data_IF_100361691480
#
_entry.id   IF_100361691480
#
_cell.length_a   1.000
_cell.length_b   1.000
_cell.length_c   1.000
_cell.angle_alpha   90.00
_cell.angle_beta   90.00
_cell.angle_gamma   90.00
#
_symmetry.space_group_name_H-M   'P 1'
#
loop_
_entity.id
_entity.type
_entity.pdbx_description
1 polymer ?
#
# COMPACT_ATOMS: atom_id res chain seq x y z
N UNK A 1 6.80 2.44 -22.07
CA UNK A 1 5.79 2.97 -22.97
C UNK A 1 4.82 3.07 -23.27
N UNK A 2 4.96 2.33 -24.69
CA UNK A 2 3.82 2.34 -26.06
C UNK A 2 3.06 1.16 -25.67
N UNK A 3 2.84 0.00 -24.79
CA UNK A 3 1.64 -0.51 -23.92
C UNK A 3 0.81 -0.24 -23.20
N UNK A 4 1.20 0.86 -22.04
CA UNK A 4 0.49 1.77 -21.47
C UNK A 4 -0.68 2.76 -22.33
N UNK A 5 0.09 3.65 -23.69
CA UNK A 5 -0.47 4.05 -24.42
C UNK A 5 -1.83 3.88 -24.70
N UNK A 6 -2.01 2.51 -25.07
CA UNK A 6 -3.24 1.90 -25.70
C UNK A 6 -4.26 1.48 -25.39
N UNK A 7 -3.58 1.10 -23.82
CA UNK A 7 -5.19 1.07 -22.91
C UNK A 7 -5.64 2.61 -21.93
N UNK A 8 -5.28 3.61 -22.01
CA UNK A 8 -5.28 4.97 -21.62
C UNK A 8 -6.88 5.28 -22.84
N UNK A 9 -7.08 4.65 -23.21
CA UNK A 9 -8.36 5.31 -24.39
C UNK A 9 -9.48 4.13 -24.17
N UNK A 10 -9.26 3.56 -23.46
CA UNK A 10 -10.81 2.55 -23.21
C UNK A 10 -11.58 2.18 -21.85
N UNK A 11 -12.29 2.93 -21.55
CA UNK A 11 -13.17 3.23 -20.37
C UNK A 11 -12.85 1.75 -19.72
N UNK A 12 -12.78 1.61 -18.61
CA UNK A 12 -12.86 0.67 -17.40
C UNK A 12 -13.88 0.12 -17.29
N UNK A 13 -14.54 -1.27 -17.43
CA UNK A 13 -15.67 -1.89 -17.41
C UNK A 13 -16.65 -1.27 -15.85
N UNK A 14 -16.20 -0.81 -15.38
CA UNK A 14 -16.46 -0.37 -13.76
C UNK A 14 -17.34 1.06 -14.33
N UNK A 15 -16.63 2.08 -15.19
CA UNK A 15 -16.65 3.40 -14.50
C UNK A 15 -18.81 3.04 -15.79
N UNK A 16 -18.67 2.82 -16.86
CA UNK A 16 -19.71 2.62 -17.29
C UNK A 16 -21.03 1.85 -16.94
N UNK A 17 -20.34 0.91 -15.86
CA UNK A 17 -21.24 0.02 -14.80
C UNK A 17 -21.66 1.28 -13.97
N UNK A 18 -20.91 2.21 -13.38
CA UNK A 18 -21.10 2.74 -12.16
C UNK A 18 -22.39 3.63 -12.95
N UNK A 19 -22.12 4.64 -13.98
CA UNK A 19 -22.87 5.30 -14.78
C UNK A 19 -24.29 5.19 -15.17
N UNK A 20 -24.42 3.73 -15.59
CA UNK A 20 -25.83 3.20 -15.48
C UNK A 20 -26.39 2.84 -14.51
N UNK A 21 -25.89 2.68 -13.48
CA UNK A 21 -26.40 2.74 -11.74
C UNK A 21 -26.71 4.17 -11.18
N UNK A 22 -26.18 5.21 -11.66
CA UNK A 22 -26.35 6.67 -11.36
C UNK A 22 -25.40 6.87 -9.68
N UNK A 23 -24.61 5.95 -10.05
CA UNK A 23 -23.09 6.08 -8.74
C UNK A 23 -21.96 7.13 -9.39
N UNK A 24 -21.72 8.35 -8.92
CA UNK A 24 -21.11 8.90 -9.39
C UNK A 24 -19.63 9.20 -8.03
N UNK A 25 -18.68 9.72 -8.69
CA UNK A 25 -17.20 10.09 -7.73
C UNK A 25 -17.88 10.67 -6.56
N UNK A 26 -18.88 12.03 -6.82
CA UNK A 26 -19.16 12.88 -5.71
C UNK A 26 -19.54 12.27 -5.01
N UNK A 27 -20.44 11.30 -4.98
CA UNK A 27 -21.44 10.39 -3.82
C UNK A 27 -20.84 9.59 -3.31
N UNK A 28 -20.05 8.49 -3.87
CA UNK A 28 -19.22 7.17 -3.54
C UNK A 28 -17.83 7.01 -4.54
N UNK A 29 -16.98 7.96 -4.24
CA UNK A 29 -15.28 8.22 -4.62
C UNK A 29 -14.96 6.70 -4.21
N UNK A 30 -14.03 6.27 -4.73
CA UNK A 30 -12.45 5.43 -4.96
C UNK A 30 -13.20 3.90 -5.27
N UNK A 31 -14.75 4.07 -5.62
CA UNK A 31 -15.22 2.37 -6.11
C UNK A 31 -14.58 2.34 -7.45
N UNK A 32 -13.97 3.21 -8.47
CA UNK A 32 -13.83 3.07 -9.64
C UNK A 32 -11.67 3.49 -9.27
N UNK A 33 -11.12 2.67 -10.09
CA UNK A 33 -9.51 2.79 -10.29
C UNK A 33 -9.52 4.63 -10.86
N UNK A 34 -10.63 5.20 -11.60
CA UNK A 34 -10.56 6.12 -12.48
C UNK A 34 -11.66 7.44 -11.58
N UNK A 35 -10.64 8.62 -11.74
CA UNK A 35 -11.48 9.25 -10.80
C UNK A 35 -12.22 10.33 -11.98
N UNK A 36 -12.49 10.15 -13.49
CA UNK A 36 -12.91 9.83 -14.43
C UNK A 36 -14.00 9.38 -15.14
N UNK A 37 -14.96 9.33 -14.95
CA UNK A 37 -15.78 8.04 -15.01
C UNK A 37 -16.55 8.35 -16.67
N UNK A 38 -17.03 9.67 -17.20
CA UNK A 38 -17.38 10.00 -17.90
C UNK A 38 -16.50 11.03 -19.20
N UNK A 39 -15.16 10.55 -19.80
CA UNK A 39 -13.96 11.84 -19.86
C UNK A 39 -14.75 12.01 -21.76
N UNK A 40 -15.89 11.42 -22.41
CA UNK A 40 -16.45 12.14 -23.57
C UNK A 40 -17.13 13.72 -23.20
N UNK A 41 -18.34 13.43 -21.67
CA UNK A 41 -19.19 14.32 -21.77
C UNK A 41 -17.90 15.48 -20.96
N UNK A 42 -17.27 15.43 -19.80
CA UNK A 42 -16.27 16.35 -19.13
C UNK A 42 -15.49 17.05 -20.34
N UNK A 43 -15.17 16.33 -21.22
CA UNK A 43 -14.22 16.91 -22.73
C UNK A 43 -15.37 17.74 -23.51
N UNK A 44 -16.50 17.71 -23.68
CA UNK A 44 -17.69 18.28 -23.99
C UNK A 44 -17.62 19.48 -23.33
N UNK A 45 -17.86 19.48 -22.35
CA UNK A 45 -17.61 21.05 -21.05
C UNK A 45 -17.02 21.59 -21.31
N UNK A 46 -15.61 21.22 -21.34
CA UNK A 46 -14.58 21.57 -21.52
C UNK A 46 -14.38 22.48 -22.59
N UNK A 47 -14.62 22.14 -24.13
CA UNK A 47 -14.51 22.31 -25.13
C UNK A 47 -15.93 23.35 -25.58
N UNK A 48 -16.73 23.47 -24.70
CA UNK A 48 -17.66 24.51 -24.70
C UNK A 48 -17.35 25.80 -23.60
N UNK A 49 -16.13 25.54 -23.06
CA UNK A 49 -16.01 26.70 -22.53
C UNK A 49 -16.37 26.91 -20.82
N UNK A 50 -16.99 25.82 -20.56
CA UNK A 50 -17.39 25.14 -18.78
C UNK A 50 -16.46 25.58 -17.73
N UNK A 51 -17.08 26.53 -16.89
CA UNK A 51 -15.98 26.88 -15.89
C UNK A 51 -15.94 25.00 -14.86
N UNK A 52 -15.11 24.25 -15.12
CA UNK A 52 -14.97 23.34 -13.93
C UNK A 52 -14.08 24.24 -12.67
N UNK A 53 -14.31 23.35 -11.60
CA UNK A 53 -13.36 23.83 -10.61
C UNK A 53 -12.42 23.13 -10.10
N UNK A 54 -11.29 24.40 -10.96
CA UNK A 54 -9.51 24.30 -10.25
C UNK A 54 -9.45 24.25 -9.05
N UNK A 55 -8.07 23.50 -8.50
CA UNK A 55 -7.52 23.30 -7.44
C UNK A 55 -6.48 24.48 -7.30
N UNK A 56 -6.34 25.28 -7.07
CA UNK A 56 -4.87 26.34 -7.26
C UNK A 56 -3.81 25.36 -6.37
N UNK A 57 -4.10 24.93 -5.53
CA UNK A 57 -3.33 24.26 -4.07
C UNK A 57 -2.48 23.25 -4.84
N UNK A 58 -3.46 22.41 -5.68
CA UNK A 58 -2.45 20.98 -6.85
C UNK A 58 -1.95 21.16 -7.89
N UNK A 59 -1.13 22.80 -7.98
CA UNK A 59 -0.26 22.99 -9.04
C UNK A 59 0.70 22.24 -8.35
N UNK A 60 1.49 21.76 -9.81
CA UNK A 60 3.10 21.15 -9.92
C UNK A 60 3.93 21.03 -10.59
N UNK A 61 4.78 21.40 -10.79
CA UNK A 61 5.83 21.00 -12.41
C UNK A 61 6.33 19.87 -12.64
N UNK A 62 6.16 20.07 -14.10
CA UNK A 62 7.52 18.57 -14.90
C UNK A 62 7.97 19.36 -15.99
N UNK A 63 8.56 18.62 -16.67
CA UNK A 63 9.33 18.90 -17.89
C UNK A 63 8.27 19.10 -18.97
N UNK A 64 6.98 18.76 -18.73
CA UNK A 64 6.25 19.11 -20.08
C UNK A 64 5.38 20.26 -19.59
N UNK A 65 5.80 21.22 -18.36
CA UNK A 65 4.74 22.52 -17.88
C UNK A 65 4.67 22.22 -16.28
N UNK A 66 3.39 23.14 -16.37
CA UNK A 66 2.97 23.02 -15.17
C UNK A 66 1.43 22.70 -15.39
N UNK A 67 1.24 21.60 -13.79
CA UNK A 67 -0.24 20.31 -13.79
C UNK A 67 -0.70 21.38 -13.00
N UNK A 68 -2.61 21.59 -12.97
CA UNK A 68 -3.46 21.89 -12.22
C UNK A 68 -4.28 20.84 -12.09
N UNK A 69 -5.31 20.88 -10.84
CA UNK A 69 -6.67 19.53 -11.53
C UNK A 69 -7.75 19.92 -11.40
N UNK A 70 -8.34 19.77 -12.59
CA UNK A 70 -9.61 20.24 -12.46
C UNK A 70 -10.79 19.48 -11.79
N UNK A 71 -12.16 19.75 -11.76
CA UNK A 71 -13.22 19.05 -10.71
C UNK A 71 -14.60 19.18 -11.60
N UNK A 72 -15.11 18.53 -11.97
CA UNK A 72 -16.61 18.91 -12.14
C UNK A 72 -17.57 18.69 -10.69
N UNK A 73 -17.65 19.15 -10.46
CA UNK A 73 -18.24 19.19 -8.96
C UNK A 73 -19.77 18.58 -8.81
N UNK A 74 -20.51 18.51 -10.04
CA UNK A 74 -21.21 17.43 -10.04
C UNK A 74 -21.68 16.11 -10.03
N UNK A 75 -19.98 16.06 -10.54
CA UNK A 75 -20.07 14.57 -10.89
C UNK A 75 -19.37 14.04 -10.05
N UNK A 76 -18.21 14.65 -9.86
CA UNK A 76 -16.91 14.16 -9.11
C UNK A 76 -15.55 14.33 -10.13
N UNK A 77 -16.24 14.02 -11.69
CA UNK A 77 -15.04 13.70 -12.54
C UNK A 77 -13.91 14.68 -12.48
N UNK A 78 -12.85 14.17 -12.71
CA UNK A 78 -11.52 15.10 -12.61
C UNK A 78 -10.48 14.52 -13.75
N UNK A 79 -9.94 16.37 -14.30
CA UNK A 79 -8.91 16.36 -15.38
C UNK A 79 -7.54 17.35 -14.65
N UNK A 80 -6.98 16.23 -15.48
CA UNK A 80 -5.36 17.28 -15.45
C UNK A 80 -5.69 18.27 -16.49
N UNK A 81 -5.47 19.31 -16.33
CA UNK A 81 -4.62 20.97 -16.83
C UNK A 81 -3.54 20.67 -16.73
N UNK A 82 -2.68 20.85 -18.40
CA UNK A 82 -1.05 21.14 -18.50
C UNK A 82 -1.12 22.72 -19.43
N UNK A 83 -0.79 23.36 -18.35
CA UNK A 83 -0.05 24.57 -19.17
C UNK A 83 1.49 24.00 -20.09
N UNK A 84 1.04 23.95 -21.01
CA UNK A 84 2.46 23.33 -21.60
C UNK A 84 3.62 24.47 -21.71
N UNK A 85 4.82 23.66 -21.43
CA UNK A 85 6.09 24.45 -22.13
C UNK A 85 6.59 23.92 -23.52
N UNK A 86 6.21 22.67 -24.23
CA UNK A 86 5.92 22.06 -25.20
C UNK A 86 5.93 23.21 -26.79
N UNK A 87 6.94 22.96 -27.08
CA UNK A 87 6.43 23.08 -28.69
C UNK A 87 6.25 22.13 -29.25
N UNK A 88 4.89 22.16 -29.47
CA UNK A 88 4.06 20.81 -30.58
C UNK A 88 2.81 20.10 -29.92
N UNK A 89 2.34 19.01 -30.23
CA UNK A 89 1.08 18.29 -29.61
C UNK A 89 1.17 18.10 -28.11
N UNK A 90 0.65 19.06 -27.29
CA UNK A 90 0.55 18.86 -25.47
C UNK A 90 -0.50 17.87 -25.14
N UNK A 91 -1.43 17.25 -26.27
CA UNK A 91 -2.22 17.10 -25.78
C UNK A 91 -2.03 14.98 -26.26
N UNK A 92 -0.72 14.74 -26.14
CA UNK A 92 -0.20 14.11 -26.04
C UNK A 92 0.84 12.92 -25.31
N UNK A 93 1.00 14.15 -24.47
CA UNK A 93 1.80 14.10 -22.63
C UNK A 93 1.03 12.49 -22.04
N UNK A 94 -0.20 12.98 -22.11
CA UNK A 94 -1.15 11.98 -21.40
C UNK A 94 -2.05 11.18 -22.26
N UNK A 95 -2.45 10.16 -21.94
CA UNK A 95 -3.82 9.23 -22.66
C UNK A 95 -4.59 10.21 -22.35
N UNK A 96 -5.70 9.98 -24.40
CA UNK A 96 -7.01 10.75 -23.90
C UNK A 96 -6.58 12.12 -24.07
N UNK A 97 -5.60 12.77 -24.11
CA UNK A 97 -5.86 14.45 -24.09
C UNK A 97 -6.14 15.09 -25.02
N UNK A 98 -6.95 16.49 -24.65
CA UNK A 98 -7.29 17.42 -25.56
C UNK A 98 -6.76 18.47 -25.01
N UNK A 99 -6.55 18.94 -26.62
CA UNK A 99 -5.58 20.42 -26.53
C UNK A 99 -7.01 21.45 -26.60
N UNK A 100 -7.09 22.29 -25.92
CA UNK A 100 -8.15 23.64 -25.46
C UNK A 100 -7.24 24.58 -26.24
N UNK A 101 -6.40 24.94 -26.51
CA UNK A 101 -5.57 25.93 -27.28
C UNK A 101 -3.93 25.46 -27.63
N UNK A 102 -3.39 26.12 -28.46
CA UNK A 102 -1.81 26.15 -28.13
C UNK A 102 -1.04 25.82 -27.47
N UNK A 103 -1.51 26.38 -26.05
CA UNK A 103 -0.32 26.18 -24.93
C UNK A 103 -1.37 25.50 -23.61
N UNK A 104 -2.71 25.18 -23.20
CA UNK A 104 -3.27 24.17 -23.10
C UNK A 104 -3.47 23.07 -22.99
N UNK A 105 -3.80 22.03 -22.28
CA UNK A 105 -3.93 20.61 -22.59
C UNK A 105 -5.19 20.17 -21.32
N UNK A 106 -5.80 19.09 -21.54
CA UNK A 106 -6.12 18.65 -20.36
C UNK A 106 -6.77 17.11 -20.71
N UNK A 107 -6.63 16.40 -19.64
CA UNK A 107 -6.59 14.79 -19.76
C UNK A 107 -7.53 14.18 -18.56
N UNK A 108 -8.28 13.48 -18.93
CA UNK A 108 -9.25 12.38 -17.77
C UNK A 108 -8.00 11.93 -16.67
N UNK A 109 -8.56 12.17 -15.59
CA UNK A 109 -7.84 11.31 -14.54
C UNK A 109 -8.46 9.76 -14.21
N UNK A 110 -7.67 9.30 -15.13
CA UNK A 110 -7.75 7.86 -15.02
C UNK A 110 -6.27 7.29 -14.39
N UNK A 111 -6.27 5.93 -13.76
CA UNK A 111 -5.72 5.18 -13.21
C UNK A 111 -4.01 5.38 -14.02
N UNK A 112 -4.19 4.89 -15.47
CA UNK A 112 -3.36 5.15 -16.09
C UNK A 112 -2.22 5.89 -16.54
N UNK A 113 -2.80 7.22 -16.86
CA UNK A 113 -2.64 9.04 -16.36
C UNK A 113 -2.03 9.34 -15.34
N UNK A 114 -2.34 8.69 -13.95
CA UNK A 114 -2.04 8.50 -12.64
C UNK A 114 -0.33 7.75 -12.54
N UNK A 115 -0.04 6.72 -13.16
CA UNK A 115 0.89 6.03 -12.92
C UNK A 115 1.64 6.79 -13.85
N UNK A 116 1.16 7.60 -15.34
CA UNK A 116 2.16 8.43 -16.16
C UNK A 116 2.70 9.81 -15.41
N UNK A 117 1.96 10.17 -14.95
CA UNK A 117 2.03 11.71 -13.70
C UNK A 117 3.17 11.18 -13.03
N UNK A 118 3.33 10.23 -11.60
CA UNK A 118 4.01 10.30 -11.33
C UNK A 118 5.17 9.43 -11.65
N UNK A 119 5.56 8.97 -13.05
CA UNK A 119 7.23 8.94 -13.74
C UNK A 119 7.49 10.30 -14.27
N UNK A 120 6.74 11.45 -14.81
CA UNK A 120 6.47 12.54 -14.74
C UNK A 120 7.34 13.45 -13.71
N UNK A 121 6.43 13.25 -12.96
CA UNK A 121 6.52 14.04 -11.25
C UNK A 121 8.37 14.20 -10.41
N UNK A 122 8.71 12.37 -10.57
CA UNK A 122 9.44 11.83 -9.78
C UNK A 122 10.69 12.34 -10.83
N UNK A 123 10.70 12.43 -12.00
CA UNK A 123 11.76 12.57 -12.49
C UNK A 123 12.26 13.98 -12.94
N UNK A 124 10.98 15.04 -12.40
CA UNK A 124 11.71 16.44 -12.01
C UNK A 124 11.75 16.77 -10.57
N UNK A 125 11.42 15.95 -10.03
CA UNK A 125 11.95 16.11 -8.92
C UNK A 125 11.53 14.91 -7.86
N UNK A 126 12.38 13.92 -7.67
CA UNK A 126 12.82 12.76 -6.51
C UNK A 126 12.77 12.53 -5.84
N UNK A 127 11.94 13.82 -5.09
CA UNK A 127 11.62 13.98 -3.82
C UNK A 127 10.10 13.95 -3.91
N UNK A 128 9.18 14.63 -4.55
CA UNK A 128 8.37 14.72 -5.26
C UNK A 128 7.57 13.79 -3.59
N UNK A 129 6.41 14.31 -3.09
CA UNK A 129 5.68 13.79 -2.15
C UNK A 129 4.14 13.78 -2.80
N UNK A 130 3.86 14.15 -3.57
CA UNK A 130 2.59 14.19 -4.03
C UNK A 130 2.30 12.58 -4.17
N UNK A 131 3.05 11.93 -4.61
CA UNK A 131 2.90 10.28 -4.58
C UNK A 131 3.03 9.47 -3.46
N UNK A 132 2.32 8.46 -2.88
CA UNK A 132 3.64 7.63 -1.55
C UNK A 132 4.42 7.01 -2.05
N UNK A 133 5.73 7.36 -0.75
CA UNK A 133 6.79 6.81 -0.77
C UNK A 133 7.16 5.93 0.50
N UNK A 134 8.55 5.73 0.30
CA UNK A 134 9.33 4.90 1.49
C UNK A 134 10.22 5.00 1.44
N UNK A 135 10.09 6.90 1.52
CA UNK A 135 11.66 7.42 1.89
C UNK A 135 11.27 8.14 3.16
N UNK A 136 12.22 8.82 3.93
CA UNK A 136 12.29 8.91 5.03
C UNK A 136 12.42 8.51 6.29
N UNK A 137 11.90 8.82 7.84
CA UNK A 137 11.92 7.79 8.45
C UNK A 137 10.84 6.83 8.20
N UNK A 138 10.07 6.41 7.06
CA UNK A 138 8.68 5.87 6.35
C UNK A 138 8.97 4.87 6.87
N UNK A 139 10.43 3.81 6.68
CA UNK A 139 10.81 2.45 6.52
C UNK A 139 11.36 2.20 7.96
N UNK A 140 11.17 2.82 9.11
CA UNK A 140 12.01 2.82 10.68
C UNK A 140 10.81 3.18 11.73
N UNK A 141 9.90 3.94 11.38
CA UNK A 141 8.96 4.27 12.25
C UNK A 141 7.90 5.14 11.60
N UNK A 142 6.73 4.93 12.02
CA UNK A 142 5.18 5.34 11.39
C UNK A 142 4.07 4.79 11.78
N UNK A 143 3.10 5.81 11.76
CA UNK A 143 1.80 5.17 12.38
C UNK A 143 1.19 4.83 10.81
N UNK A 144 0.45 3.63 11.29
CA UNK A 144 -0.63 2.98 9.89
C UNK A 144 -1.98 3.76 10.09
N UNK A 145 -2.63 4.51 9.68
CA UNK A 145 -3.74 5.32 9.78
C UNK A 145 -4.74 4.70 8.20
N UNK A 146 -5.58 4.01 9.04
CA UNK A 146 -6.68 3.31 8.31
C UNK A 146 -7.49 3.54 8.37
N UNK A 147 -8.58 3.95 7.52
CA UNK A 147 -10.08 4.03 8.00
C UNK A 147 -10.68 3.28 6.68
N UNK A 148 -11.86 3.49 7.29
CA UNK A 148 -12.95 1.99 6.40
C UNK A 148 -14.02 3.27 6.05
N UNK A 149 -14.30 4.78 6.17
CA UNK A 149 -14.75 5.66 6.37
C UNK A 149 -14.63 6.33 5.02
N UNK A 150 -13.31 5.81 4.14
CA UNK A 150 -13.32 6.01 2.91
C UNK A 150 -12.68 7.47 3.02
N UNK A 151 -12.60 8.20 2.19
CA UNK A 151 -11.74 9.48 1.57
C UNK A 151 -12.31 11.15 3.15
N UNK A 152 -12.91 10.61 3.81
CA UNK A 152 -13.56 11.69 4.80
C UNK A 152 -12.28 11.84 5.62
N UNK A 153 -11.61 10.85 6.03
CA UNK A 153 -10.62 10.75 6.87
C UNK A 153 -9.14 11.74 6.68
N UNK A 154 -8.80 11.96 5.68
CA UNK A 154 -7.27 12.48 4.88
C UNK A 154 -7.39 13.48 5.19
N UNK A 155 -8.38 14.68 4.77
CA UNK A 155 -8.24 16.04 5.37
C UNK A 155 -7.26 16.60 6.60
N UNK A 156 -7.68 15.38 7.44
CA UNK A 156 -7.70 15.37 9.09
C UNK A 156 -5.63 14.66 9.72
N UNK A 157 -6.01 13.56 8.67
CA UNK A 157 -5.02 13.16 8.45
C UNK A 157 -3.47 13.79 8.02
N UNK A 158 -3.72 14.47 6.88
CA UNK A 158 -3.18 16.40 6.22
C UNK A 158 -2.84 17.13 7.58
N UNK A 159 -3.70 17.22 7.71
CA UNK A 159 -3.92 18.38 9.06
C UNK A 159 -2.73 17.92 10.00
N UNK A 160 -3.01 16.34 10.85
CA UNK A 160 -2.22 16.29 12.17
C UNK A 160 -0.35 15.98 11.65
N UNK A 161 -0.58 15.68 9.81
CA UNK A 161 0.92 15.39 9.46
C UNK A 161 1.61 16.35 9.28
N UNK A 162 0.81 17.65 9.05
CA UNK A 162 1.31 18.74 8.97
C UNK A 162 1.71 19.79 10.31
N UNK A 163 0.88 19.54 11.30
CA UNK A 163 0.68 20.04 12.74
C UNK A 163 1.77 19.27 13.72
N UNK A 164 2.41 18.34 13.11
CA UNK A 164 3.43 17.46 13.36
C UNK A 164 4.61 17.61 12.80
N UNK A 165 4.77 17.64 11.76
CA UNK A 165 5.88 17.80 10.65
C UNK A 165 6.14 16.30 10.37
N UNK A 166 5.29 15.58 10.49
CA UNK A 166 6.13 14.13 10.51
C UNK A 166 5.16 13.29 9.57
N UNK A 167 5.93 12.49 9.11
CA UNK A 167 5.29 11.38 7.82
C UNK A 167 4.92 10.02 7.94
N UNK A 168 3.61 9.77 7.89
CA UNK A 168 2.97 8.54 8.45
C UNK A 168 2.29 7.44 6.77
N UNK A 169 1.96 6.58 7.82
CA UNK A 169 1.47 5.79 6.48
C UNK A 169 -0.13 6.07 6.64
N UNK A 170 0.23 7.38 5.60
CA UNK A 170 -1.04 7.85 5.82
C UNK A 170 -2.35 7.47 4.98
N UNK A 171 -2.70 6.21 4.65
CA UNK A 171 -3.45 5.60 3.67
C UNK A 171 -2.87 4.27 3.98
N UNK A 172 -3.55 3.04 4.79
CA UNK A 172 -3.74 1.86 5.37
C UNK A 172 -4.92 1.40 5.12
N UNK A 173 -5.35 -0.09 4.23
CA UNK A 173 -6.50 -0.76 4.33
C UNK A 173 -6.10 -2.48 3.98
N UNK A 174 -6.86 -3.39 5.12
CA UNK A 174 -6.31 -4.22 4.58
C UNK A 174 -6.84 -5.13 3.12
N UNK A 175 -6.07 -6.10 2.46
CA UNK A 175 -6.57 -6.20 1.15
C UNK A 175 -6.20 -7.85 1.04
N UNK A 176 -7.19 -8.55 1.07
CA UNK A 176 -8.74 -8.49 0.28
C UNK A 176 -9.64 -7.76 1.25
N UNK A 177 -9.55 -8.03 2.99
CA UNK A 177 -10.76 -8.09 3.31
C UNK A 177 -11.52 -6.60 3.17
N UNK A 178 -10.78 -5.51 2.98
CA UNK A 178 -11.30 -4.32 3.51
C UNK A 178 -11.64 -3.88 2.04
N UNK A 179 -10.85 -3.48 1.19
CA UNK A 179 -10.44 -3.41 -0.64
C UNK A 179 -10.72 -4.30 -1.39
N UNK A 180 -11.50 -3.79 -2.57
CA UNK A 180 -11.26 -4.79 -4.24
C UNK A 180 -10.43 -4.52 -4.76
N UNK A 181 -9.03 -5.72 -5.31
CA UNK A 181 -8.30 -5.46 -5.81
C UNK A 181 -8.11 -5.90 -6.76
N UNK A 182 -9.13 -6.10 -7.41
CA UNK A 182 -9.85 -7.02 -8.78
C UNK A 182 -11.42 -6.54 -8.96
N UNK A 183 -11.49 -5.12 -9.89
CA UNK A 183 -12.81 -4.74 -9.84
C UNK A 183 -13.69 -5.97 -11.01
N UNK A 184 -12.71 -6.42 -11.90
CA UNK A 184 -13.59 -7.16 -12.80
C UNK A 184 -14.16 -8.34 -12.09
N UNK A 185 -13.34 -9.07 -11.36
CA UNK A 185 -13.96 -9.93 -10.61
C UNK A 185 -15.11 -9.40 -9.81
N UNK A 186 -15.04 -8.06 -9.39
CA UNK A 186 -16.25 -7.76 -8.57
C UNK A 186 -17.48 -8.03 -9.16
N UNK A 187 -17.57 -7.06 -10.77
CA UNK A 187 -18.32 -7.01 -11.62
C UNK A 187 -19.04 -8.04 -12.05
N UNK A 188 -17.87 -9.14 -12.22
CA UNK A 188 -18.28 -10.71 -12.85
C UNK A 188 -19.07 -11.65 -11.46
N UNK A 189 -19.45 -10.91 -10.12
CA UNK A 189 -19.71 -12.34 -9.20
C UNK A 189 -18.74 -13.10 -8.58
N UNK A 190 -17.54 -12.30 -8.82
CA UNK A 190 -16.39 -13.96 -8.81
C UNK A 190 -15.75 -13.26 -7.67
N UNK A 191 -15.91 -12.54 -6.79
CA UNK A 191 -14.83 -12.41 -5.61
C UNK A 191 -15.32 -13.56 -4.39
N UNK A 192 -14.25 -13.27 -3.55
CA UNK A 192 -14.21 -15.11 -2.55
C UNK A 192 -14.68 -14.31 -1.23
N UNK A 193 -15.30 -14.95 -0.60
CA UNK A 193 -14.89 -14.25 1.65
C UNK A 193 -14.11 -14.60 1.63
N UNK A 194 -13.95 -13.59 3.06
CA UNK A 194 -12.77 -13.45 3.68
C UNK A 194 -13.29 -13.50 5.55
N UNK A 195 -12.63 -14.66 5.86
CA UNK A 195 -12.56 -14.63 7.48
C UNK A 195 -11.78 -13.09 8.38
N UNK A 196 -13.61 -13.10 9.07
CA UNK A 196 -13.70 -11.51 9.76
C UNK A 196 -13.60 -11.94 11.53
N UNK A 197 -12.83 -13.09 12.20
CA UNK A 197 -13.17 -13.68 13.39
C UNK A 197 -13.34 -12.46 14.15
N UNK A 198 -13.40 -10.48 14.16
CA UNK A 198 -13.64 -10.27 15.01
C UNK A 198 -15.14 -10.14 15.11
N UNK A 199 -15.99 -10.83 13.84
CA UNK A 199 -17.38 -10.88 14.21
C UNK A 199 -17.97 -11.89 14.35
N UNK A 200 -17.32 -12.89 14.50
CA UNK A 200 -17.55 -14.11 14.52
C UNK A 200 -17.90 -14.67 12.85
N UNK A 201 -17.98 -14.29 11.55
CA UNK A 201 -18.17 -14.68 10.20
C UNK A 201 -17.33 -14.03 9.40
N UNK A 202 -17.51 -14.44 7.84
CA UNK A 202 -16.89 -14.08 7.09
C UNK A 202 -17.60 -13.31 6.25
N UNK A 203 -16.51 -11.83 5.91
CA UNK A 203 -17.75 -11.12 4.92
C UNK A 203 -17.01 -11.33 3.24
N UNK A 204 -17.65 -10.62 2.29
CA UNK A 204 -16.77 -10.45 1.04
C UNK A 204 -15.69 -10.13 1.09
N UNK A 205 -15.18 -10.30 0.04
CA UNK A 205 -13.89 -9.53 -0.27
C UNK A 205 -14.22 -8.19 -0.62
N UNK A 206 -13.47 -7.10 0.05
CA UNK A 206 -13.96 -5.53 -0.42
C UNK A 206 -14.77 -5.25 0.40
N UNK A 207 -15.42 -5.55 1.32
CA UNK A 207 -16.99 -5.22 2.13
C UNK A 207 -16.91 -3.85 2.18
N UNK A 208 -16.06 -2.80 2.17
CA UNK A 208 -16.50 -1.76 1.83
C UNK A 208 -16.81 -1.22 0.44
N UNK A 209 -16.39 -1.71 -0.84
CA UNK A 209 -16.60 -1.48 -1.56
C UNK A 209 -16.17 -0.21 -2.69
N UNK A 210 -14.69 -0.14 -2.04
CA UNK A 210 -13.81 0.55 -2.90
C UNK A 210 -12.78 -0.09 -3.04
N UNK A 211 -12.13 0.18 -3.88
CA UNK A 211 -10.81 -0.53 -4.87
C UNK A 211 -9.78 -0.03 -4.63
N UNK A 212 -8.70 -0.90 -4.57
CA UNK A 212 -7.45 -0.42 -3.96
C UNK A 212 -6.58 0.79 -5.05
N UNK A 213 -7.01 0.77 -6.15
CA UNK A 213 -6.37 1.57 -7.24
C UNK A 213 -7.28 3.05 -6.86
N UNK A 214 -8.55 2.96 -7.13
CA UNK A 214 -9.48 4.31 -6.27
C UNK A 214 -8.90 4.83 -5.34
N UNK A 215 -8.46 3.76 -4.26
CA UNK A 215 -7.72 4.65 -2.41
C UNK A 215 -6.72 5.09 -2.73
N UNK A 216 -6.28 4.74 -3.76
CA UNK A 216 -4.66 5.43 -4.25
C UNK A 216 -4.78 6.68 -5.03
N UNK A 217 -5.62 6.34 -5.32
CA UNK A 217 -6.05 7.95 -6.54
C UNK A 217 -6.40 8.99 -5.65
N UNK A 218 -7.89 8.81 -5.21
CA UNK A 218 -8.06 9.37 -4.14
C UNK A 218 -7.42 9.81 -3.26
N UNK A 219 -6.57 9.43 -2.48
CA UNK A 219 -5.79 9.51 -1.54
C UNK A 219 -4.53 10.68 -2.16
N UNK A 220 -3.94 10.37 -3.14
CA UNK A 220 -3.29 11.64 -3.92
C UNK A 220 -4.22 13.04 -4.88
N UNK A 221 -5.18 12.82 -5.03
CA UNK A 221 -6.29 13.71 -5.36
C UNK A 221 -6.17 14.57 -4.37
N UNK A 222 -6.30 14.41 -3.27
CA UNK A 222 -6.89 14.98 -1.59
C UNK A 222 -5.25 15.13 -1.34
N UNK A 223 -4.28 15.08 -1.27
CA UNK A 223 -3.33 15.77 -1.10
C UNK A 223 -3.04 16.94 -2.09
N UNK A 224 -3.26 17.10 -2.96
CA UNK A 224 -3.13 18.14 -3.86
C UNK A 224 -4.13 19.14 -3.99
N UNK A 225 -5.54 18.52 -3.76
CA UNK A 225 -6.39 19.89 -3.70
C UNK A 225 -5.99 20.35 -2.43
N UNK A 226 -5.57 19.90 -1.09
CA UNK A 226 -5.18 20.33 -0.28
C UNK A 226 -4.11 21.12 -0.01
N UNK A 227 -2.90 21.07 -1.24
CA UNK A 227 -1.71 21.59 -1.31
C UNK A 227 -0.89 20.87 -0.46
N UNK A 228 -1.07 19.71 0.10
CA UNK A 228 -0.11 19.12 1.23
C UNK A 228 1.21 18.67 0.86
N UNK A 229 1.14 17.97 -0.57
CA UNK A 229 2.67 17.87 -1.52
C UNK A 229 3.33 18.96 -1.38
N UNK A 230 3.32 20.78 -0.95
CA UNK A 230 3.99 21.63 -1.18
C UNK A 230 4.85 21.38 0.36
N UNK A 231 4.45 20.73 1.32
CA UNK A 231 4.78 20.39 2.60
C UNK A 231 6.45 19.82 2.56
N UNK A 232 6.40 18.64 1.68
CA UNK A 232 7.75 17.84 1.48
C UNK A 232 7.72 17.01 2.34
N UNK A 233 6.85 16.41 3.01
CA UNK A 233 6.52 15.89 4.21
C UNK A 233 6.05 14.28 3.01
N UNK A 234 6.89 13.36 4.02
CA UNK A 234 7.05 12.40 2.94
C UNK A 234 5.71 11.20 3.52
N UNK A 235 5.20 10.17 2.76
CA UNK A 235 3.74 9.74 3.35
C UNK A 235 3.76 8.06 3.03
N UNK A 236 3.42 7.51 3.27
CA UNK A 236 3.31 6.19 2.59
C UNK A 236 1.88 5.63 2.62
N UNK A 237 1.54 4.65 1.64
CA UNK A 237 0.40 3.71 1.17
C UNK A 237 0.67 2.54 1.81
N UNK A 238 0.16 1.86 2.82
CA UNK A 238 0.11 0.57 3.39
C UNK A 238 -1.24 -0.51 2.19
N UNK A 239 -0.67 -1.38 2.01
CA UNK A 239 -1.78 -2.62 0.97
C UNK A 239 -1.51 -3.19 2.80
N UNK A 240 -2.16 -3.46 3.36
CA UNK A 240 -2.27 -4.38 4.54
C UNK A 240 -2.78 -5.66 5.23
N UNK A 241 -2.50 -6.35 5.57
CA UNK A 241 -2.98 -7.75 5.60
C UNK A 241 -2.95 -8.89 3.97
N UNK A 242 -2.12 -8.87 2.90
CA UNK A 242 -1.78 -9.48 2.19
C UNK A 242 -1.49 -10.81 2.12
N UNK A 243 -3.05 -12.01 2.37
CA UNK A 243 -2.69 -13.03 2.78
C UNK A 243 -1.65 -13.43 1.70
N UNK A 244 -0.41 -14.58 1.83
CA UNK A 244 0.47 -15.00 1.56
C UNK A 244 -0.15 -16.86 1.39
N UNK A 245 -0.67 -17.34 0.52
CA UNK A 245 -1.29 -18.52 0.03
C UNK A 245 -2.72 -18.56 -0.01
N UNK A 246 -2.96 -19.69 -0.26
CA UNK A 246 -4.58 -20.31 -0.32
C UNK A 246 -5.03 -19.83 -1.56
N UNK A 247 -6.16 -19.34 -2.11
CA UNK A 247 -7.02 -19.20 -2.72
C UNK A 247 -6.86 -17.81 -3.82
N UNK A 248 -5.84 -17.09 -2.88
CA UNK A 248 -5.07 -15.70 -3.51
C UNK A 248 -4.26 -15.75 -4.30
N UNK A 249 -3.51 -17.08 -4.63
CA UNK A 249 -2.31 -17.23 -5.45
C UNK A 249 -2.68 -17.38 -6.82
N UNK A 250 -4.04 -17.72 -7.15
CA UNK A 250 -4.80 -17.82 -8.22
C UNK A 250 -4.78 -16.14 -9.11
N UNK A 251 -5.20 -15.35 -7.94
CA UNK A 251 -5.41 -14.31 -8.37
C UNK A 251 -4.55 -12.71 -8.07
N UNK A 252 -3.08 -13.53 -7.99
CA UNK A 252 -1.58 -12.49 -7.44
C UNK A 252 -1.18 -11.72 -7.94
N UNK A 253 -1.55 -12.04 -9.66
CA UNK A 253 -1.08 -10.98 -10.41
C UNK A 253 -1.91 -9.76 -10.38
N UNK A 254 -3.37 -9.54 -10.34
CA UNK A 254 -4.25 -9.02 -10.55
C UNK A 254 -4.32 -7.97 -9.21
N UNK A 255 -3.77 -8.88 -7.71
CA UNK A 255 -3.96 -7.91 -6.24
C UNK A 255 -1.93 -7.51 -6.56
N UNK A 256 -0.81 -7.12 -7.32
CA UNK A 256 0.26 -6.77 -7.20
C UNK A 256 -0.04 -5.81 -8.26
N UNK A 257 -0.88 -6.06 -9.56
CA UNK A 257 -1.47 -4.55 -9.85
C UNK A 257 -2.08 -3.77 -9.51
N UNK A 258 -2.95 -3.91 -9.09
CA UNK A 258 -3.99 -2.99 -8.12
C UNK A 258 -2.99 -2.50 -7.21
N UNK A 259 -2.32 -2.81 -6.55
CA UNK A 259 -1.60 -2.05 -5.39
C UNK A 259 0.26 -1.68 -5.77
N UNK A 260 0.18 -1.12 -6.84
CA UNK A 260 1.42 -0.63 -7.67
C UNK A 260 1.26 0.62 -6.79
N UNK A 261 0.78 1.54 -6.60
CA UNK A 261 0.94 2.91 -5.81
C UNK A 261 1.43 2.35 -4.04
N UNK A 262 0.88 1.62 -3.39
CA UNK A 262 0.87 1.32 -2.15
C UNK A 262 2.35 1.35 -1.76
N UNK A 263 3.10 1.85 -1.42
CA UNK A 263 5.07 1.97 -0.89
C UNK A 263 5.14 1.19 -0.06
N UNK A 264 4.22 0.73 0.80
CA UNK A 264 4.28 -0.41 1.53
C UNK A 264 3.21 -1.50 1.92
N UNK A 265 4.10 -2.39 1.64
CA UNK A 265 3.25 -3.99 1.51
C UNK A 265 3.28 -4.65 2.89
N UNK A 266 2.33 -4.80 3.32
CA UNK A 266 2.47 -6.17 4.61
C UNK A 266 2.20 -7.69 4.00
N UNK A 267 2.83 -8.84 3.98
CA UNK A 267 2.86 -9.75 3.71
C UNK A 267 2.41 -10.24 5.36
N UNK A 268 0.56 -10.95 5.34
CA UNK A 268 0.30 -11.70 6.19
C UNK A 268 0.83 -13.29 5.61
N UNK A 269 1.10 -13.65 6.34
CA UNK A 269 1.83 -15.59 6.46
C UNK A 269 1.28 -16.47 7.35
N UNK A 270 -0.14 -15.86 8.10
CA UNK A 270 -0.73 -16.79 8.81
C UNK A 270 -1.60 -17.26 8.41
N UNK A 271 -2.60 -17.11 6.94
CA UNK A 271 -2.90 -18.20 6.10
C UNK A 271 -2.41 -19.10 5.97
N UNK A 272 -1.55 -18.84 5.39
CA UNK A 272 -0.39 -20.15 4.83
C UNK A 272 0.32 -21.36 6.28
N UNK A 273 0.57 -20.41 7.05
CA UNK A 273 0.94 -21.09 8.20
C UNK A 273 -0.11 -21.64 9.14
N UNK A 274 -0.90 -21.00 9.22
CA UNK A 274 -2.21 -22.12 9.97
C UNK A 274 -3.00 -23.24 8.83
N UNK A 275 -2.18 -23.51 7.76
CA UNK A 275 -2.76 -25.09 7.13
C UNK A 275 -1.75 -26.30 7.85
N UNK A 276 -0.60 -25.64 8.42
CA UNK A 276 0.03 -26.56 9.35
C UNK A 276 0.41 -28.03 8.96
N UNK A 277 1.16 -27.03 7.16
CA UNK A 277 2.09 -28.51 6.45
C UNK A 277 3.03 -27.85 5.96
N UNK A 278 4.20 -28.69 7.66
CA UNK A 278 5.29 -28.50 7.05
C UNK A 278 6.31 -28.76 5.71
N UNK A 279 6.70 -28.17 5.55
CA UNK A 279 7.94 -28.96 4.45
C UNK A 279 8.62 -29.95 4.68
N UNK A 280 9.39 -31.19 3.86
CA UNK A 280 10.64 -31.41 4.49
C UNK A 280 12.19 -31.03 4.37
N UNK A 281 12.91 -31.40 5.05
CA UNK A 281 13.86 -30.67 5.86
C UNK A 281 14.81 -31.07 4.04
N UNK A 282 14.80 -31.64 3.58
CA UNK A 282 15.55 -32.24 2.45
C UNK A 282 14.96 -31.08 0.84
N UNK A 283 13.60 -30.28 1.44
CA UNK A 283 13.34 -29.66 0.04
C UNK A 283 14.03 -28.18 0.47
N UNK A 284 14.46 -27.56 1.31
CA UNK A 284 15.48 -27.05 1.49
C UNK A 284 16.88 -26.68 1.14
N UNK A 285 17.32 -25.63 0.86
CA UNK A 285 18.79 -25.46 0.32
C UNK A 285 19.84 -25.44 0.96
N UNK A 286 20.38 -26.52 1.32
CA UNK A 286 21.83 -27.08 2.54
C UNK A 286 22.46 -25.95 2.73
N UNK A 287 23.01 -24.83 2.15
CA UNK A 287 23.73 -23.97 1.80
C UNK A 287 22.37 -22.87 2.83
N UNK A 288 21.29 -22.82 2.71
CA UNK A 288 20.10 -22.03 2.89
C UNK A 288 20.00 -21.71 4.47
N UNK A 289 20.48 -23.35 4.73
CA UNK A 289 19.94 -24.15 6.34
C UNK A 289 21.19 -23.32 6.92
N UNK A 290 22.32 -23.96 6.14
CA UNK A 290 23.32 -22.92 7.20
C UNK A 290 23.41 -21.56 7.38
N UNK A 291 23.44 -20.87 5.91
CA UNK A 291 23.33 -19.41 6.50
C UNK A 291 22.32 -18.40 7.67
N UNK A 292 21.13 -19.43 7.24
CA UNK A 292 19.96 -19.09 8.52
C UNK A 292 20.40 -19.29 9.82
N UNK A 293 21.20 -21.03 10.07
CA UNK A 293 21.64 -21.01 11.13
C UNK A 293 22.22 -20.10 11.87
N UNK A 294 23.50 -20.08 10.97
CA UNK A 294 24.35 -18.96 11.49
C UNK A 294 24.64 -17.31 11.49
N UNK A 295 23.31 -16.98 11.20
CA UNK A 295 22.67 -15.76 11.49
C UNK A 295 21.47 -15.69 12.52
N UNK A 296 21.07 -16.75 12.84
CA UNK A 296 20.23 -16.52 14.15
C UNK A 296 21.45 -16.87 15.63
N UNK A 297 22.08 -17.17 15.33
CA UNK A 297 23.75 -17.71 16.38
C UNK A 297 23.91 -16.31 16.50
N UNK A 298 24.24 -15.83 14.90
CA UNK A 298 25.03 -14.21 15.61
C UNK A 298 23.62 -13.48 15.98
N UNK A 299 22.92 -13.49 16.24
CA UNK A 299 21.50 -12.50 16.72
C UNK A 299 21.95 -12.98 18.26
N UNK A 300 22.36 -14.21 18.97
CA UNK A 300 22.96 -14.67 20.10
C UNK A 300 21.83 -15.27 20.28
N UNK A 301 20.62 -16.21 19.67
CA UNK A 301 20.13 -17.23 20.34
C UNK A 301 20.47 -18.68 19.45
N UNK A 302 20.52 -19.35 21.26
CA UNK A 302 20.57 -20.61 21.05
C UNK A 302 19.64 -21.43 20.69
N UNK A 303 19.09 -21.88 19.56
CA UNK A 303 18.05 -23.01 19.17
C UNK A 303 18.62 -24.32 18.98
N UNK A 304 18.28 -25.28 19.42
CA UNK A 304 18.45 -26.65 19.41
C UNK A 304 18.18 -27.00 18.01
N UNK A 305 19.21 -28.29 17.43
CA UNK A 305 18.80 -28.67 15.98
C UNK A 305 17.89 -28.90 15.44
N UNK A 306 16.68 -30.20 16.39
CA UNK A 306 15.54 -30.61 16.31
C UNK A 306 14.59 -29.40 16.08
N UNK A 307 14.80 -28.39 16.94
CA UNK A 307 13.69 -27.02 17.06
C UNK A 307 14.27 -26.03 15.82
N UNK A 308 15.66 -25.60 15.46
CA UNK A 308 15.52 -25.21 14.03
C UNK A 308 15.17 -25.71 13.14
N UNK A 309 15.32 -27.37 13.38
CA UNK A 309 15.10 -27.90 12.03
C UNK A 309 13.18 -28.22 11.86
N UNK A 310 12.70 -28.53 13.30
CA UNK A 310 11.29 -28.59 13.05
C UNK A 310 10.42 -26.74 12.10
N UNK A 311 11.31 -25.82 13.36
CA UNK A 311 10.57 -24.10 13.14
C UNK A 311 10.93 -23.70 11.50
N UNK A 312 12.40 -24.04 11.16
CA UNK A 312 12.75 -23.96 9.59
C UNK A 312 11.66 -24.26 8.14
N UNK A 313 11.52 -26.15 8.41
CA UNK A 313 10.50 -26.77 7.69
C UNK A 313 9.43 -25.94 8.18
N UNK A 314 8.71 -25.52 9.23
CA UNK A 314 7.02 -25.15 9.80
C UNK A 314 6.94 -23.58 9.22
N UNK A 315 7.87 -22.71 8.77
CA UNK A 315 7.82 -21.56 7.93
C UNK A 315 8.14 -21.60 6.47
N UNK A 316 9.07 -22.77 6.22
CA UNK A 316 9.43 -22.50 4.67
C UNK A 316 8.65 -22.50 3.57
N UNK A 317 7.35 -23.20 3.78
CA UNK A 317 6.47 -22.92 2.73
C UNK A 317 5.89 -21.58 2.41
N UNK A 318 5.70 -20.81 3.63
CA UNK A 318 5.06 -19.25 3.57
C UNK A 318 6.28 -18.61 3.40
N UNK A 319 7.50 -18.92 3.23
CA UNK A 319 8.49 -17.78 2.69
C UNK A 319 9.06 -17.96 1.42
N UNK A 320 8.75 -18.97 1.01
CA UNK A 320 8.96 -19.23 -0.55
C UNK A 320 7.82 -18.78 -1.25
N UNK A 321 6.30 -18.41 -1.03
CA UNK A 321 5.28 -18.33 -1.61
C UNK A 321 5.37 -16.45 -1.47
N UNK A 322 6.00 -15.90 -0.40
CA UNK A 322 6.22 -14.49 0.52
C UNK A 322 6.89 -14.00 -1.15
N UNK A 323 8.26 -14.75 -1.17
CA UNK A 323 9.46 -15.16 -2.21
C UNK A 323 8.94 -14.10 -3.41
N UNK A 324 7.88 -15.34 -3.78
CA UNK A 324 7.63 -15.00 -5.89
C UNK A 324 6.53 -14.12 -5.26
N UNK A 325 5.91 -13.96 -4.53
CA UNK A 325 4.72 -12.63 -4.27
C UNK A 325 5.61 -11.29 -4.49
N UNK A 326 6.99 -11.53 -3.73
CA UNK A 326 7.82 -9.89 -4.11
C UNK A 326 8.46 -9.68 -5.32
N UNK A 327 9.15 -10.62 -5.62
CA UNK A 327 9.67 -10.81 -6.94
C UNK A 327 8.27 -10.08 -8.07
N UNK A 328 7.13 -10.51 -7.86
CA UNK A 328 6.07 -9.75 -8.76
C UNK A 328 5.84 -8.67 -8.55
N UNK A 329 5.87 -8.30 -7.27
CA UNK A 329 6.23 -6.89 -6.96
C UNK A 329 6.96 -6.03 -7.62
N UNK A 330 8.26 -6.68 -7.21
CA UNK A 330 9.55 -5.79 -8.34
C UNK A 330 9.32 -5.84 -9.57
N UNK A 331 8.92 -6.78 -10.25
CA UNK A 331 9.02 -6.64 -11.77
C UNK A 331 7.73 -5.50 -11.84
N UNK A 332 6.34 -5.75 -11.69
CA UNK A 332 5.42 -4.97 -11.82
C UNK A 332 5.99 -3.28 -11.47
N UNK A 333 6.33 -3.15 -10.36
CA UNK A 333 6.99 -1.60 -10.59
C UNK A 333 7.98 -1.43 -11.69
N UNK A 334 9.14 -2.23 -11.53
CA UNK A 334 10.06 -1.97 -12.92
C UNK A 334 9.72 -1.76 -14.16
N UNK A 335 8.48 -2.79 -14.36
CA UNK A 335 7.71 -2.23 -15.60
C UNK A 335 6.71 -0.62 -15.74
N UNK A 336 6.68 -0.31 -14.47
CA UNK A 336 5.57 0.63 -14.42
C UNK A 336 6.07 1.76 -14.10
N UNK A 337 7.22 2.01 -13.63
CA UNK A 337 8.24 2.67 -12.93
C UNK A 337 9.45 3.27 -13.64
N UNK A 338 10.12 4.46 -13.78
CA UNK A 338 11.27 4.80 -14.45
C UNK A 338 11.83 5.25 -13.46
N UNK A 339 12.10 5.87 -12.24
CA UNK A 339 12.56 6.25 -11.44
C UNK A 339 12.75 5.37 -10.07
N UNK A 340 13.72 5.14 -9.39
CA UNK A 340 14.53 4.36 -8.66
C UNK A 340 13.64 4.70 -7.67
N UNK A 341 12.93 5.93 -6.62
CA UNK A 341 11.98 6.47 -6.03
C UNK A 341 10.35 5.65 -6.36
N UNK A 342 10.23 5.57 -7.30
CA UNK A 342 8.76 5.03 -8.22
C UNK A 342 8.72 3.29 -7.49
N UNK A 343 9.93 2.83 -7.89
CA UNK A 343 10.34 1.27 -7.67
C UNK A 343 10.49 1.11 -6.47
N UNK A 344 10.93 1.54 -5.62
CA UNK A 344 11.10 1.03 -3.79
C UNK A 344 9.71 0.96 -3.46
N UNK A 345 9.82 -0.02 -2.33
CA UNK A 345 8.55 0.17 -1.35
C UNK A 345 8.87 -0.31 -0.07
N UNK A 346 8.08 -0.44 0.98
CA UNK A 346 8.57 -0.88 1.91
C UNK A 346 8.22 -2.44 2.37
N UNK A 347 8.67 -3.21 2.93
CA UNK A 347 8.05 -4.67 3.20
C UNK A 347 7.70 -4.96 4.40
N UNK A 348 6.92 -5.46 5.30
CA UNK A 348 6.70 -5.80 6.31
C UNK A 348 6.33 -7.72 6.53
N UNK A 349 6.86 -8.31 7.47
CA UNK A 349 6.72 -9.19 7.66
C UNK A 349 5.45 -9.64 8.59
N UNK A 350 4.16 -10.11 8.50
CA UNK A 350 3.67 -10.55 9.52
C UNK A 350 2.74 -11.50 9.61
N UNK A 351 2.51 -11.77 11.28
CA UNK A 351 2.66 -13.24 11.14
C UNK A 351 1.50 -13.10 12.82
N UNK A 352 0.93 -11.98 12.64
CA UNK A 352 0.21 -11.64 14.04
C UNK A 352 -1.11 -12.43 14.34
N UNK A 353 -1.74 -12.94 13.61
CA UNK A 353 -3.21 -12.91 13.54
C UNK A 353 -2.79 -14.78 13.90
N UNK A 354 -1.54 -15.47 14.13
CA UNK A 354 -1.51 -17.01 14.47
C UNK A 354 -1.80 -16.90 15.77
N UNK A 355 -2.45 -18.42 16.35
CA UNK A 355 -2.61 -18.48 18.28
C UNK A 355 -1.77 -18.30 18.64
N UNK A 356 -1.56 -17.82 19.81
CA UNK A 356 -0.69 -17.96 20.51
C UNK A 356 0.28 -16.67 20.56
N UNK A 357 1.36 -16.32 21.07
CA UNK A 357 2.75 -15.64 21.51
C UNK A 357 3.87 -15.74 20.46
N UNK A 358 4.31 -15.33 19.00
CA UNK A 358 5.56 -15.31 18.76
C UNK A 358 6.85 -15.23 19.60
N UNK A 359 7.51 -16.56 19.30
CA UNK A 359 8.55 -16.60 20.12
C UNK A 359 9.58 -16.15 19.60
N UNK A 360 10.39 -15.79 20.27
CA UNK A 360 12.29 -14.79 19.35
C UNK A 360 12.41 -15.24 18.76
N UNK A 361 13.09 -17.29 19.03
CA UNK A 361 13.31 -18.25 17.82
C UNK A 361 12.88 -18.11 16.49
N UNK A 362 11.59 -18.21 16.46
CA UNK A 362 10.65 -17.81 15.22
C UNK A 362 10.88 -16.59 14.61
N UNK A 363 10.99 -15.49 15.18
CA UNK A 363 11.18 -14.03 14.67
C UNK A 363 12.44 -14.13 14.07
N UNK A 364 13.72 -14.69 14.79
CA UNK A 364 14.43 -14.57 14.31
C UNK A 364 15.02 -15.63 12.81
N UNK A 365 14.10 -16.69 13.23
CA UNK A 365 14.65 -18.10 11.86
C UNK A 365 14.17 -16.82 10.73
N UNK A 366 12.81 -16.33 11.09
CA UNK A 366 12.17 -16.12 9.53
C UNK A 366 12.36 -14.49 9.33
N UNK A 367 13.08 -14.01 10.27
CA UNK A 367 14.11 -12.74 9.50
C UNK A 367 15.12 -12.89 8.75
N UNK A 368 16.12 -14.02 9.43
CA UNK A 368 16.99 -14.88 8.54
C UNK A 368 16.98 -15.38 7.49
N UNK A 369 15.70 -15.97 7.08
CA UNK A 369 14.89 -16.55 6.21
C UNK A 369 14.95 -15.11 4.62
N UNK A 370 14.23 -14.07 5.04
CA UNK A 370 13.88 -12.97 4.74
C UNK A 370 15.67 -12.61 3.87
N UNK A 371 16.65 -12.38 5.08
CA UNK A 371 17.77 -11.67 4.30
C UNK A 371 18.38 -12.59 3.67
N UNK A 372 18.38 -13.97 3.90
CA UNK A 372 18.69 -15.13 3.00
C UNK A 372 18.24 -15.24 1.81
N UNK A 373 17.11 -14.92 1.37
CA UNK A 373 16.26 -14.76 -0.06
C UNK A 373 16.45 -13.54 -0.64
N UNK A 374 16.80 -12.87 -0.10
CA UNK A 374 17.03 -11.52 -0.79
C UNK A 374 15.87 -10.40 -0.56
N UNK A 375 15.12 -10.64 0.34
CA UNK A 375 13.99 -9.58 0.08
C UNK A 375 14.05 -9.03 2.02
N UNK A 376 14.77 -8.67 2.62
CA UNK A 376 15.01 -7.92 3.65
C UNK A 376 13.27 -6.82 3.67
N UNK A 377 13.48 -7.28 5.10
CA UNK A 377 11.96 -6.03 5.54
C UNK A 377 12.07 -5.42 6.29
N UNK A 378 11.25 -4.48 6.65
CA UNK A 378 11.37 -2.97 7.29
C UNK A 378 10.83 -3.36 8.32
N UNK A 379 9.65 -3.82 7.87
CA UNK A 379 9.00 -3.83 9.74
C UNK A 379 8.73 -5.79 9.69
N UNK A 380 9.03 -6.15 11.18
CA UNK A 380 8.07 -7.50 11.44
C UNK A 380 6.93 -7.29 12.38
N UNK A 381 5.66 -7.67 12.38
CA UNK A 381 4.36 -7.86 13.09
C UNK A 381 4.59 -9.47 13.85
N UNK A 382 4.99 -9.75 15.06
CA UNK A 382 5.17 -10.50 16.41
C UNK A 382 3.62 -10.48 16.24
N UNK A 383 3.08 -12.13 16.77
CA UNK A 383 1.52 -12.08 17.72
C UNK A 383 2.21 -11.44 19.45
N UNK A 384 1.70 -10.70 19.70
CA UNK A 384 1.44 -10.23 20.91
C UNK A 384 0.56 -10.41 21.50
N UNK A 385 -0.55 -11.08 21.41
CA UNK A 385 -1.87 -11.03 22.37
C UNK A 385 -2.71 -10.42 22.22
N UNK A 386 -2.46 -8.66 21.71
CA UNK A 386 -3.47 -7.90 21.39
C UNK A 386 -4.72 -8.21 21.05
N UNK A 387 -5.47 -7.44 21.89
CA UNK A 387 -6.86 -7.27 21.48
C UNK A 387 -7.40 -5.96 20.93
N UNK A 388 -8.11 -6.37 19.76
CA UNK A 388 -8.56 -4.72 19.26
C UNK A 388 -9.31 -3.68 20.59
N UNK A 389 -8.85 -2.63 20.17
CA UNK A 389 -9.59 -1.21 20.76
C UNK A 389 -9.85 -1.52 22.56
N UNK A 390 -8.81 -3.10 23.14
CA UNK A 390 -8.77 -3.42 24.42
C UNK A 390 -7.03 -2.49 24.81
N UNK A 391 -6.83 -2.28 25.91
CA UNK A 391 -5.46 -1.90 26.65
C UNK A 391 -5.46 -3.34 26.87
N UNK A 392 -3.83 -3.55 27.12
CA UNK A 392 -3.15 -4.97 27.35
C UNK A 392 -2.88 -3.94 28.77
N UNK A 393 -3.59 -5.27 29.27
CA UNK A 393 -3.71 -5.07 30.55
C UNK A 393 -2.95 -4.59 32.04
N UNK A 394 -1.56 -5.35 31.53
CA UNK A 394 -0.36 -5.11 32.98
C UNK A 394 0.94 -4.56 32.04
N UNK A 395 1.32 -3.38 32.16
CA UNK A 395 2.31 -2.57 31.54
C UNK A 395 3.78 -3.32 31.84
N UNK A 396 3.80 -3.95 32.73
CA UNK A 396 5.19 -4.74 33.32
C UNK A 396 5.69 -5.98 32.64
N UNK A 397 4.75 -6.68 31.93
CA UNK A 397 4.70 -7.78 31.00
C UNK A 397 4.18 -7.77 29.83
N UNK A 398 3.57 -6.36 29.06
CA UNK A 398 3.52 -5.94 27.99
C UNK A 398 5.35 -5.32 27.98
N UNK A 399 5.91 -4.45 28.76
CA UNK A 399 7.69 -4.40 28.52
C UNK A 399 8.58 -5.24 28.05
N UNK A 400 8.31 -6.54 28.86
CA UNK A 400 9.28 -7.84 28.97
C UNK A 400 9.12 -8.81 27.92
N UNK A 401 7.38 -8.30 27.19
CA UNK A 401 7.17 -9.26 26.23
C UNK A 401 8.01 -8.22 24.76
N UNK A 402 7.50 -6.70 24.63
CA UNK A 402 8.39 -6.39 23.70
C UNK A 402 9.90 -6.59 23.73
N UNK A 403 10.63 -6.26 24.65
CA UNK A 403 11.79 -6.18 24.91
C UNK A 403 12.20 -7.46 24.29
N UNK A 404 11.75 -8.36 24.54
CA UNK A 404 11.88 -10.17 24.33
C UNK A 404 12.24 -9.74 22.49
N UNK A 405 11.23 -9.61 22.17
CA UNK A 405 11.01 -9.42 20.50
C UNK A 405 11.88 -8.17 20.33
N UNK A 406 11.76 -7.09 20.60
CA UNK A 406 13.13 -5.84 20.14
C UNK A 406 14.64 -6.09 20.22
N UNK A 407 15.01 -7.00 20.92
CA UNK A 407 16.30 -7.47 21.30
C UNK A 407 16.40 -8.15 19.86
N UNK A 408 15.49 -8.96 19.39
CA UNK A 408 16.00 -9.49 18.00
C UNK A 408 15.76 -8.54 17.02
N UNK A 409 14.98 -7.92 16.78
CA UNK A 409 14.87 -6.69 15.86
C UNK A 409 15.60 -5.88 15.53
N UNK A 410 16.34 -5.72 16.82
CA UNK A 410 17.11 -4.48 16.66
C UNK A 410 19.14 -5.15 16.15
N UNK A 411 18.64 -6.46 16.25
CA UNK A 411 19.60 -7.40 15.63
C UNK A 411 20.07 -7.61 14.22
N UNK A 412 18.63 -7.51 13.49
CA UNK A 412 18.59 -7.45 12.48
C UNK A 412 18.15 -6.31 11.95
N UNK A 413 18.49 -4.89 12.53
CA UNK A 413 18.22 -3.82 11.85
C UNK A 413 16.51 -3.69 11.68
N UNK A 414 15.65 -4.19 11.85
CA UNK A 414 13.71 -3.92 11.47
C UNK A 414 13.39 -3.65 12.47
N UNK A 415 12.37 -3.02 12.06
CA UNK A 415 11.23 -2.24 12.87
C UNK A 415 10.35 -3.12 13.33
N UNK A 416 9.33 -2.99 14.61
CA UNK A 416 8.03 -3.51 14.66
C UNK A 416 6.87 -3.42 14.97
N UNK A 417 6.33 -4.09 13.97
CA UNK A 417 4.68 -3.52 14.12
C UNK A 417 3.89 -4.26 14.88
N UNK A 418 3.17 -2.95 15.54
CA UNK A 418 2.04 -3.17 16.82
C UNK A 418 0.93 -3.56 16.05
N UNK A 419 0.15 -4.60 15.57
CA UNK A 419 -0.74 -4.83 15.16
C UNK A 419 -2.48 -5.06 15.95
N UNK A 420 -3.51 -4.41 15.62
CA UNK A 420 -4.41 -4.14 17.07
C UNK A 420 -3.87 -3.00 17.85
N UNK A 421 -2.96 -2.36 17.45
CA UNK A 421 -2.46 -0.87 18.24
C UNK A 421 -3.77 0.02 18.41
N UNK A 422 -4.64 0.34 18.12
CA UNK A 422 -5.66 1.28 18.46
C UNK A 422 -6.39 1.35 19.34
N UNK A 423 -7.11 1.81 20.68
CA UNK A 423 -7.76 1.84 21.64
C UNK A 423 -6.36 0.88 22.67
N UNK A 424 -5.28 1.19 22.58
CA UNK A 424 -4.17 0.94 23.41
C UNK A 424 -4.46 2.02 24.63
N UNK A 425 -4.11 1.94 25.79
CA UNK A 425 -3.94 3.06 26.77
C UNK A 425 -2.72 4.07 26.57
N UNK A 426 -2.69 5.36 26.73
CA UNK A 426 -1.29 5.92 26.85
C UNK A 426 -0.21 5.60 27.63
N UNK A 427 -0.01 4.60 28.95
CA UNK A 427 0.82 4.36 29.08
C UNK A 427 1.14 2.83 28.16
N UNK A 428 0.21 2.05 27.56
CA UNK A 428 0.78 1.07 26.88
C UNK A 428 1.55 1.54 25.56
N UNK A 429 1.28 2.86 24.53
CA UNK A 429 1.92 3.65 23.85
C UNK A 429 3.11 4.15 24.39
N UNK A 430 3.03 4.57 25.55
CA UNK A 430 4.42 5.24 26.46
C UNK A 430 5.71 4.03 26.34
N UNK A 431 5.13 2.69 27.18
CA UNK A 431 5.62 1.58 27.24
C UNK A 431 6.42 1.24 25.53
N UNK A 432 5.41 1.01 24.50
CA UNK A 432 6.07 0.38 23.67
C UNK A 432 6.93 1.55 22.71
N UNK A 433 7.18 3.17 22.52
CA UNK A 433 7.59 3.64 22.57
C UNK A 433 9.64 3.79 23.51
N UNK A 434 9.22 3.46 24.42
CA UNK A 434 10.16 3.64 25.32
C UNK A 434 11.34 2.78 25.02
N UNK A 435 10.45 1.37 25.14
CA UNK A 435 11.36 -0.01 24.77
C UNK A 435 11.94 -0.06 23.34
N UNK A 436 11.06 0.47 22.67
CA UNK A 436 11.60 0.23 20.61
C UNK A 436 12.78 1.52 20.95
N UNK A 437 12.97 2.68 21.42
CA UNK A 437 13.43 3.92 21.03
C UNK A 437 12.67 4.55 20.01
N UNK A 438 10.95 4.44 19.72
CA UNK A 438 10.51 5.10 18.85
C UNK A 438 10.13 4.62 17.26
N UNK A 439 10.91 2.98 17.60
CA UNK A 439 10.84 2.15 16.49
C UNK A 439 10.41 1.26 15.94
#
# INVERSE_FOLDING_TARGET
MKTLKHQAGRSRAINPFLRKHRIRIAQNPCVSPDFCLDWPALAAKLRAGADLKAWPKSRFETAAGAWTLLEDEATGDCAWRLETRLTGTAADVLGSGLALDGSLAVFPATWENLLTLKNLAQKQDPESTIFPTAAGSLGRSTIGVGARLTTLHWPAVEWAMSALELGMTANQNSIPRELVYDVDAMLEGRLDTVPFPFIGTSVPEGHQGQSVEGMSHGCVLSKLKYGFHHRKIAWSFNADHQPIGGKFDAREDALVRGCLLASYITFDLSPELALNQPARLAEIPVDLVAKVRARVAQAGLAVSEADFSKLLCAVWPSLQKMKRRDEKYAAARAKAFTTETGRHYLRELSIDELPGLTTPETTAVMLALCEALGMPVNFIAPAFGFQKNTPYPDNAALRKLIETQWAVCQKFGVSIGFHSGSGKSAENYRVMGEVTGSR
#
